data_IF_474311695184
#
_entry.id   IF_474311695184
#
_cell.length_a   1.000
_cell.length_b   1.000
_cell.length_c   1.000
_cell.angle_alpha   90.00
_cell.angle_beta   90.00
_cell.angle_gamma   90.00
#
_symmetry.space_group_name_H-M   'P 1'
#
loop_
_entity.id
_entity.type
_entity.pdbx_description
1 polymer ?
#
# COMPACT_ATOMS: atom_id res chain seq x y z
N UNK A 1 -51.59 39.22 -34.70
CA UNK A 1 -52.78 38.37 -34.10
C UNK A 1 -52.17 37.15 -33.41
N UNK A 2 -52.76 36.93 -32.43
CA UNK A 2 -51.58 35.87 -31.08
C UNK A 2 -51.92 34.22 -31.42
N UNK A 3 -51.45 33.30 -30.51
CA UNK A 3 -52.08 32.82 -29.87
C UNK A 3 -51.35 31.22 -29.68
N UNK A 4 -50.79 31.16 -28.18
CA UNK A 4 -50.45 29.61 -27.83
C UNK A 4 -49.02 28.60 -28.13
N UNK A 5 -48.23 28.69 -27.36
CA UNK A 5 -47.74 27.66 -26.83
C UNK A 5 -46.95 27.83 -25.53
N UNK A 6 -47.71 27.87 -24.37
CA UNK A 6 -47.12 26.83 -22.94
C UNK A 6 -46.07 27.11 -22.60
N UNK A 7 -46.60 27.33 -21.37
CA UNK A 7 -45.51 27.54 -20.08
C UNK A 7 -45.08 25.87 -20.16
N UNK A 8 -43.53 25.46 -20.23
CA UNK A 8 -43.25 24.42 -19.65
C UNK A 8 -41.78 24.97 -18.28
N UNK A 9 -42.44 25.15 -17.24
CA UNK A 9 -41.74 24.76 -16.47
C UNK A 9 -40.51 23.86 -15.96
N UNK A 10 -39.15 24.12 -16.59
CA UNK A 10 -38.73 22.60 -16.15
C UNK A 10 -37.94 22.74 -15.01
N UNK A 11 -38.93 21.83 -14.17
CA UNK A 11 -38.23 21.71 -12.62
C UNK A 11 -36.84 21.73 -12.37
N UNK A 12 -35.89 22.61 -12.05
CA UNK A 12 -34.28 22.14 -11.59
C UNK A 12 -34.66 21.48 -10.38
N UNK A 13 -34.22 20.55 -10.97
CA UNK A 13 -33.38 19.33 -10.17
C UNK A 13 -33.01 19.74 -9.18
N UNK A 14 -33.30 20.33 -8.09
CA UNK A 14 -32.59 20.43 -6.70
C UNK A 14 -31.90 19.14 -6.05
N UNK A 15 -31.27 18.84 -6.62
CA UNK A 15 -29.80 17.58 -6.31
C UNK A 15 -29.36 18.17 -4.89
N UNK A 16 -30.00 17.87 -4.00
CA UNK A 16 -29.22 18.23 -3.07
C UNK A 16 -27.60 18.05 -2.69
N UNK A 17 -27.47 18.78 -1.84
CA UNK A 17 -26.07 19.35 -1.50
C UNK A 17 -25.14 18.28 -1.28
N UNK A 18 -23.96 17.57 -2.19
CA UNK A 18 -23.37 15.77 -1.60
C UNK A 18 -22.89 16.09 -0.65
N UNK A 19 -23.45 14.97 0.47
CA UNK A 19 -22.72 14.89 1.89
C UNK A 19 -22.40 13.60 1.33
N UNK A 20 -20.94 13.23 2.05
CA UNK A 20 -19.46 12.49 2.10
C UNK A 20 -19.50 11.68 3.77
N UNK A 21 -19.55 10.36 4.02
CA UNK A 21 -18.98 9.88 4.84
C UNK A 21 -17.80 9.50 4.77
N UNK A 22 -16.51 9.71 5.93
CA UNK A 22 -15.31 8.66 6.06
C UNK A 22 -15.56 8.27 7.42
N UNK A 23 -15.89 6.76 7.67
CA UNK A 23 -15.47 6.30 8.82
C UNK A 23 -14.51 6.21 9.80
N UNK A 24 -13.48 6.41 8.38
CA UNK A 24 -11.68 6.62 9.23
C UNK A 24 -11.43 7.99 9.90
N UNK A 25 -12.81 8.84 9.86
CA UNK A 25 -12.42 10.34 10.23
C UNK A 25 -12.99 10.13 12.47
N UNK A 26 -13.49 9.19 12.36
CA UNK A 26 -13.87 8.68 13.75
C UNK A 26 -12.40 8.68 14.63
N UNK A 27 -11.27 8.18 13.64
CA UNK A 27 -10.27 7.82 14.40
C UNK A 27 -9.21 9.25 14.37
N UNK A 28 -8.69 9.87 16.07
CA UNK A 28 -8.35 10.91 16.19
C UNK A 28 -7.17 11.08 17.34
N UNK A 29 -5.95 11.74 17.02
CA UNK A 29 -4.91 11.54 17.56
C UNK A 29 -5.40 11.76 18.97
N UNK A 30 -4.47 11.92 19.99
CA UNK A 30 -3.87 12.69 21.32
C UNK A 30 -4.45 14.15 21.22
N UNK A 31 -4.48 14.96 22.27
CA UNK A 31 -4.33 16.32 22.26
C UNK A 31 -3.17 16.95 22.06
N UNK A 32 -3.07 17.59 21.36
CA UNK A 32 -1.85 18.19 20.66
C UNK A 32 -0.96 17.11 20.01
N UNK A 33 -1.73 16.40 19.47
CA UNK A 33 -1.20 15.51 18.19
C UNK A 33 -1.74 15.38 17.09
N UNK A 34 -1.29 14.57 15.64
CA UNK A 34 -1.91 14.36 14.36
C UNK A 34 -1.21 13.16 14.25
N UNK A 35 -2.31 12.46 13.15
CA UNK A 35 -2.39 11.80 12.35
C UNK A 35 -0.98 11.50 11.20
N UNK A 36 -0.03 10.42 11.36
CA UNK A 36 1.28 10.63 10.16
C UNK A 36 0.82 9.10 9.29
N UNK A 37 0.69 8.88 8.47
CA UNK A 37 0.55 7.86 7.38
C UNK A 37 1.42 7.78 6.38
N UNK A 38 2.20 6.60 6.53
CA UNK A 38 3.02 6.62 5.03
C UNK A 38 3.04 5.48 4.11
N UNK A 39 2.63 5.53 3.49
CA UNK A 39 2.32 4.14 2.41
C UNK A 39 3.38 4.41 1.42
N UNK A 40 3.75 2.71 1.10
CA UNK A 40 4.81 2.63 0.18
C UNK A 40 4.31 2.97 -1.59
N UNK A 41 4.30 3.62 -2.34
CA UNK A 41 4.04 3.33 -3.81
C UNK A 41 4.27 2.24 -4.70
N UNK A 42 3.72 1.20 -4.92
CA UNK A 42 3.05 0.65 -5.63
C UNK A 42 4.06 -0.64 -5.33
N UNK A 43 4.65 -1.13 -3.84
CA UNK A 43 5.87 -1.84 -3.57
C UNK A 43 5.84 -3.01 -4.48
N UNK A 44 4.52 -3.66 -4.01
CA UNK A 44 4.24 -5.07 -4.88
C UNK A 44 4.83 -5.17 -6.08
N UNK A 45 4.78 -4.08 -7.35
CA UNK A 45 5.06 -3.93 -8.45
C UNK A 45 6.56 -3.28 -8.34
N UNK A 46 7.83 -2.96 -7.28
CA UNK A 46 8.71 -2.81 -7.36
C UNK A 46 9.39 -4.09 -6.80
N UNK A 47 8.93 -4.75 -6.28
CA UNK A 47 9.16 -6.19 -5.87
C UNK A 47 9.48 -6.91 -6.79
N UNK A 48 8.24 -6.68 -7.81
CA UNK A 48 8.22 -7.67 -8.64
C UNK A 48 8.78 -7.31 -10.21
N UNK A 49 9.56 -5.75 -10.19
CA UNK A 49 10.45 -5.49 -10.86
C UNK A 49 11.62 -6.15 -10.14
N UNK A 50 12.07 -6.20 -9.12
CA UNK A 50 13.66 -6.41 -8.89
C UNK A 50 13.67 -8.05 -8.95
N UNK A 51 12.30 -9.10 -8.48
CA UNK A 51 12.21 -10.80 -8.64
C UNK A 51 12.59 -10.63 -10.20
N UNK A 52 12.37 -10.25 -11.41
CA UNK A 52 11.93 -10.79 -12.52
C UNK A 52 13.51 -10.00 -13.24
N UNK A 53 14.07 -9.26 -13.03
CA UNK A 53 15.03 -7.96 -13.38
C UNK A 53 14.65 -7.56 -15.13
N UNK A 54 13.06 -6.98 -15.29
CA UNK A 54 12.61 -6.59 -16.23
C UNK A 54 12.69 -5.15 -16.38
N UNK A 55 14.34 -4.78 -17.54
CA UNK A 55 14.46 -3.73 -17.74
C UNK A 55 13.39 -2.41 -18.36
N UNK A 56 12.09 -2.79 -18.49
CA UNK A 56 11.22 -1.81 -19.04
C UNK A 56 10.02 -1.69 -17.87
N UNK A 57 10.10 -2.43 -16.82
CA UNK A 57 9.36 -2.43 -15.60
C UNK A 57 10.29 -1.36 -14.64
N UNK A 58 11.55 -1.31 -14.51
CA UNK A 58 12.66 -1.24 -13.89
C UNK A 58 12.90 0.17 -14.39
N UNK A 59 13.03 0.31 -15.40
CA UNK A 59 12.97 1.53 -16.14
C UNK A 59 11.94 2.65 -15.66
N UNK A 60 10.53 2.22 -16.17
CA UNK A 60 9.07 2.92 -15.43
C UNK A 60 8.85 3.73 -14.63
N UNK A 61 9.77 2.28 -13.82
CA UNK A 61 9.21 2.42 -12.22
C UNK A 61 10.13 3.82 -11.20
N UNK A 62 11.46 3.77 -11.80
CA UNK A 62 12.38 4.86 -11.32
C UNK A 62 12.53 6.38 -12.59
N UNK A 63 11.79 6.30 -13.79
CA UNK A 63 11.43 7.58 -14.14
C UNK A 63 10.61 8.72 -13.64
N UNK A 64 9.68 7.85 -12.56
CA UNK A 64 8.54 8.47 -11.80
C UNK A 64 7.39 8.38 -12.97
N UNK A 65 7.14 7.30 -14.11
CA UNK A 65 5.92 7.60 -14.68
C UNK A 65 4.97 7.20 -14.13
N UNK A 66 3.67 7.19 -14.46
CA UNK A 66 2.38 6.14 -14.10
C UNK A 66 2.08 5.28 -14.62
N UNK A 67 2.90 3.89 -14.38
CA UNK A 67 2.96 3.00 -14.95
C UNK A 67 1.47 2.59 -15.55
N UNK A 68 0.33 2.94 -14.98
CA UNK A 68 -1.23 2.25 -14.57
C UNK A 68 -1.80 3.33 -15.99
N UNK A 69 -1.42 4.61 -15.85
CA UNK A 69 -2.06 5.38 -17.22
C UNK A 69 -1.20 5.35 -18.28
N UNK A 70 0.37 4.35 -17.83
CA UNK A 70 0.59 4.33 -19.53
C UNK A 70 0.30 3.28 -20.10
N UNK A 71 -0.77 1.94 -19.17
CA UNK A 71 -1.44 0.51 -19.86
C UNK A 71 -2.46 1.05 -19.92
N UNK A 72 -2.90 2.02 -19.16
CA UNK A 72 -4.22 2.40 -19.34
C UNK A 72 -4.13 3.25 -21.13
N UNK A 73 -3.87 4.41 -21.25
CA UNK A 73 -3.61 4.78 -22.59
C UNK A 73 -3.02 3.68 -23.52
N UNK A 74 -1.96 3.24 -23.61
CA UNK A 74 -1.98 1.96 -24.80
C UNK A 74 -3.25 0.96 -25.16
N UNK A 75 -3.80 0.47 -23.83
CA UNK A 75 -4.96 0.24 -23.80
C UNK A 75 -6.25 0.53 -24.55
N UNK A 76 -6.19 1.56 -24.35
CA UNK A 76 -7.68 2.75 -25.14
C UNK A 76 -7.56 3.39 -25.95
N UNK A 77 -6.33 3.14 -26.58
CA UNK A 77 -5.64 4.19 -27.56
C UNK A 77 -5.75 5.55 -27.80
N UNK A 78 -5.46 5.77 -26.06
CA UNK A 78 -5.46 7.05 -25.96
C UNK A 78 -3.87 7.99 -25.44
N UNK A 79 -4.01 9.26 -24.96
CA UNK A 79 -2.37 9.75 -24.76
C UNK A 79 -2.47 9.18 -22.64
N UNK A 80 -1.22 9.21 -22.53
CA UNK A 80 -1.30 8.78 -20.74
C UNK A 80 -2.18 10.26 -19.94
N UNK A 81 -2.18 11.24 -20.52
CA UNK A 81 -2.23 12.88 -19.63
C UNK A 81 -4.19 12.93 -19.45
N UNK A 82 -4.60 11.84 -20.86
CA UNK A 82 -5.89 12.25 -20.85
C UNK A 82 -6.53 10.87 -20.05
N UNK A 83 -5.80 10.57 -19.26
CA UNK A 83 -6.34 9.13 -18.34
C UNK A 83 -6.85 9.46 -17.03
N UNK A 84 -8.15 9.69 -17.30
CA UNK A 84 -8.96 9.72 -15.59
C UNK A 84 -8.54 8.60 -14.83
N UNK A 85 -8.81 8.89 -13.73
CA UNK A 85 -8.52 7.77 -11.86
C UNK A 85 -9.46 6.61 -12.34
N UNK A 86 -10.40 6.47 -12.76
CA UNK A 86 -11.58 5.72 -12.69
C UNK A 86 -10.48 4.51 -13.88
N UNK A 87 -10.27 4.79 -14.83
CA UNK A 87 -9.73 4.46 -15.80
C UNK A 87 -8.33 3.60 -15.52
N UNK A 88 -7.41 4.60 -14.87
CA UNK A 88 -6.47 4.50 -14.07
C UNK A 88 -6.19 3.09 -12.85
N UNK A 89 -7.54 3.57 -12.52
CA UNK A 89 -7.78 2.08 -11.06
C UNK A 89 -7.84 0.63 -12.23
N UNK A 90 -8.92 1.13 -13.20
CA UNK A 90 -9.37 -0.34 -13.73
C UNK A 90 -7.98 -0.45 -14.15
N UNK A 91 -7.34 -0.10 -14.93
CA UNK A 91 -5.68 -0.59 -15.51
C UNK A 91 -5.15 -1.19 -14.32
N UNK A 92 -4.71 -0.60 -13.10
CA UNK A 92 -4.41 -1.19 -11.86
C UNK A 92 -5.08 -2.47 -11.32
N UNK A 93 -5.98 -2.89 -11.59
CA UNK A 93 -6.89 -4.06 -11.14
C UNK A 93 -6.50 -5.22 -12.24
N UNK A 94 -6.24 -4.64 -13.40
CA UNK A 94 -6.16 -5.38 -14.76
C UNK A 94 -4.43 -5.92 -14.77
N UNK A 95 -3.22 -4.72 -14.41
CA UNK A 95 -2.44 -5.59 -14.39
C UNK A 95 -1.67 -6.63 -13.10
N UNK A 96 -2.39 -5.65 -11.79
CA UNK A 96 -2.47 -7.29 -10.99
C UNK A 96 -3.08 -8.17 -10.75
N UNK A 97 -4.20 -8.33 -11.68
CA UNK A 97 -4.86 -9.19 -12.14
C UNK A 97 -3.77 -10.39 -12.73
N UNK A 98 -3.11 -9.61 -14.17
CA UNK A 98 -2.29 -10.67 -15.19
C UNK A 98 -1.22 -10.93 -14.24
N UNK A 99 -0.64 -10.14 -13.60
CA UNK A 99 0.70 -10.51 -12.63
C UNK A 99 0.59 -11.70 -12.17
N UNK A 100 -0.81 -11.77 -11.13
CA UNK A 100 -1.02 -13.27 -10.31
C UNK A 100 -1.91 -14.62 -10.90
N UNK A 101 -1.92 -13.59 -12.43
CA UNK A 101 -2.53 -15.49 -12.98
C UNK A 101 -4.15 -15.09 -13.04
N UNK A 102 -4.75 -14.08 -12.76
CA UNK A 102 -5.72 -13.96 -13.95
C UNK A 102 -6.15 -14.84 -15.26
N UNK A 103 -7.51 -15.70 -15.48
CA UNK A 103 -7.37 -16.05 -16.81
C UNK A 103 -8.16 -14.98 -17.42
N UNK A 104 -7.88 -15.33 -18.65
CA UNK A 104 -8.51 -14.39 -19.82
C UNK A 104 -9.71 -14.00 -20.07
N UNK A 105 -10.54 -15.23 -19.24
CA UNK A 105 -12.65 -15.29 -19.12
C UNK A 105 -12.64 -13.97 -17.79
N UNK A 106 -11.84 -14.38 -17.16
CA UNK A 106 -12.03 -13.28 -15.90
C UNK A 106 -12.03 -11.93 -15.90
N UNK A 107 -10.47 -12.02 -16.73
CA UNK A 107 -9.96 -10.83 -17.49
C UNK A 107 -11.28 -9.86 -18.50
N UNK A 108 -11.47 -10.80 -19.74
CA UNK A 108 -12.33 -10.07 -20.23
C UNK A 108 -13.85 -9.51 -19.48
N UNK A 109 -14.71 -10.22 -18.38
CA UNK A 109 -15.37 -10.25 -17.39
C UNK A 109 -15.37 -8.58 -16.76
N UNK A 110 -13.97 -8.08 -16.33
CA UNK A 110 -13.50 -7.32 -15.76
C UNK A 110 -13.21 -6.12 -16.59
N UNK A 111 -12.84 -6.41 -18.22
CA UNK A 111 -12.68 -5.35 -18.76
C UNK A 111 -13.87 -5.10 -19.68
N UNK A 112 -14.90 -5.90 -19.38
CA UNK A 112 -16.30 -5.24 -20.56
C UNK A 112 -15.70 -6.21 -21.80
N UNK A 113 -14.60 -6.85 -22.53
CA UNK A 113 -14.55 -7.95 -23.72
C UNK A 113 -14.35 -8.78 -23.62
N UNK A 114 -14.36 -9.83 -25.42
CA UNK A 114 -14.56 -10.66 -25.41
C UNK A 114 -13.07 -11.94 -24.65
N UNK A 115 -13.80 -12.74 -24.77
CA UNK A 115 -12.39 -13.96 -23.34
C UNK A 115 -11.06 -13.88 -24.55
N UNK A 116 -11.04 -14.26 -25.94
CA UNK A 116 -10.25 -13.80 -27.04
C UNK A 116 -9.58 -12.85 -27.10
N UNK A 117 -10.21 -11.63 -26.67
CA UNK A 117 -9.48 -10.28 -27.07
C UNK A 117 -8.52 -10.16 -25.95
N UNK A 118 -9.27 -10.57 -24.64
CA UNK A 118 -8.88 -10.55 -23.23
C UNK A 118 -7.18 -11.58 -23.38
N UNK A 119 -7.49 -12.85 -23.67
CA UNK A 119 -6.25 -13.56 -24.43
C UNK A 119 -5.07 -12.93 -24.67
N UNK A 120 -5.75 -12.89 -25.87
CA UNK A 120 -5.04 -11.53 -26.67
C UNK A 120 -4.01 -10.56 -26.38
N UNK A 121 -4.73 -10.11 -25.10
CA UNK A 121 -4.15 -9.10 -24.37
C UNK A 121 -3.15 -9.77 -23.19
N UNK A 122 -3.16 -10.17 -22.51
CA UNK A 122 -2.82 -10.67 -21.64
C UNK A 122 -1.02 -11.35 -22.25
N UNK A 123 -1.30 -12.34 -23.64
CA UNK A 123 -0.03 -12.45 -23.96
C UNK A 123 0.91 -11.19 -24.87
N UNK A 124 -0.16 -10.18 -25.25
CA UNK A 124 0.54 -9.15 -25.61
C UNK A 124 1.63 -8.58 -24.30
N UNK A 125 0.86 -8.04 -23.15
CA UNK A 125 1.56 -8.32 -21.66
C UNK A 125 2.47 -8.88 -21.44
N UNK A 126 2.78 -9.91 -21.60
CA UNK A 126 3.90 -11.06 -21.23
C UNK A 126 4.80 -10.98 -22.58
N UNK A 127 4.33 -10.32 -23.49
CA UNK A 127 5.28 -10.27 -24.59
C UNK A 127 6.17 -9.24 -24.54
N UNK A 128 5.35 -8.06 -24.55
CA UNK A 128 6.11 -6.69 -23.28
C UNK A 128 7.15 -6.83 -22.08
N UNK A 129 6.65 -7.24 -21.32
CA UNK A 129 7.50 -7.75 -20.15
C UNK A 129 7.94 -9.07 -19.75
N UNK A 130 9.05 -9.38 -20.73
CA UNK A 130 9.36 -10.80 -20.41
C UNK A 130 10.22 -11.18 -19.80
N UNK A 131 10.63 -10.18 -18.97
CA UNK A 131 11.23 -10.61 -17.85
C UNK A 131 10.52 -11.13 -16.95
N UNK A 132 9.20 -10.57 -16.32
CA UNK A 132 7.85 -10.78 -15.69
C UNK A 132 7.67 -12.56 -16.10
N UNK A 133 7.48 -12.63 -17.30
CA UNK A 133 7.05 -13.74 -17.79
C UNK A 133 8.33 -14.97 -17.46
N UNK A 134 9.16 -14.42 -17.71
CA UNK A 134 10.35 -15.61 -17.16
C UNK A 134 10.45 -15.83 -15.74
N UNK A 135 10.43 -14.57 -15.08
CA UNK A 135 10.28 -15.13 -13.51
C UNK A 135 9.04 -15.55 -13.32
N UNK A 136 8.26 -15.74 -13.57
CA UNK A 136 6.92 -16.63 -13.56
C UNK A 136 6.85 -17.83 -13.81
N UNK A 137 7.36 -17.94 -14.87
CA UNK A 137 7.61 -19.88 -15.14
C UNK A 137 8.90 -20.49 -14.41
N UNK A 138 9.68 -19.55 -13.94
CA UNK A 138 10.94 -20.24 -13.61
C UNK A 138 10.50 -20.26 -11.68
N UNK A 139 9.77 -19.38 -11.31
CA UNK A 139 9.09 -19.64 -9.83
C UNK A 139 8.17 -20.43 -9.75
N UNK A 140 7.60 -21.05 -10.54
CA UNK A 140 6.96 -22.53 -10.64
C UNK A 140 7.22 -23.39 -10.50
N UNK A 141 8.57 -23.58 -11.71
CA UNK A 141 8.84 -24.54 -11.92
C UNK A 141 10.13 -24.78 -10.70
N UNK A 142 10.36 -23.85 -10.33
CA UNK A 142 11.51 -24.21 -9.04
C UNK A 142 10.23 -24.78 -8.00
N UNK A 143 9.45 -23.73 -7.25
CA UNK A 143 8.31 -24.86 -6.54
C UNK A 143 8.38 -25.99 -7.02
N UNK A 144 7.90 -26.01 -8.09
CA UNK A 144 7.78 -27.63 -8.22
C UNK A 144 8.93 -28.80 -8.03
N UNK A 145 10.41 -28.43 -8.10
CA UNK A 145 11.29 -28.50 -7.97
C UNK A 145 11.23 -29.31 -6.40
N UNK A 146 11.59 -27.90 -6.15
CA UNK A 146 11.93 -27.63 -4.45
C UNK A 146 10.42 -27.85 -3.13
N UNK A 147 9.39 -28.01 -3.64
CA UNK A 147 8.16 -28.02 -3.18
C UNK A 147 7.99 -27.03 -2.13
N UNK A 148 8.75 -26.14 -2.06
CA UNK A 148 8.05 -24.36 -1.54
C UNK A 148 8.62 -23.14 -2.41
N UNK A 149 8.32 -22.24 -2.05
CA UNK A 149 8.72 -20.91 -2.19
C UNK A 149 9.35 -19.65 -1.63
N UNK A 150 10.17 -19.10 -1.71
CA UNK A 150 11.00 -18.13 -0.56
C UNK A 150 10.99 -16.74 -1.17
N UNK A 151 10.98 -16.52 0.05
CA UNK A 151 10.81 -14.28 0.09
C UNK A 151 12.06 -13.81 -0.43
N UNK A 152 12.44 -12.77 -0.27
CA UNK A 152 13.80 -12.08 -0.64
C UNK A 152 14.30 -11.83 0.83
N UNK A 153 14.05 -12.00 1.81
CA UNK A 153 14.59 -12.56 3.01
C UNK A 153 14.90 -13.68 3.82
N UNK A 154 14.62 -14.87 2.80
CA UNK A 154 14.71 -16.16 2.95
C UNK A 154 13.88 -17.08 3.65
N UNK A 155 13.04 -16.49 3.97
CA UNK A 155 11.42 -17.13 4.37
C UNK A 155 10.82 -18.24 3.82
N UNK A 156 10.68 -19.22 3.73
CA UNK A 156 10.06 -20.40 2.89
C UNK A 156 8.58 -20.74 3.28
N UNK A 157 7.82 -20.77 2.26
CA UNK A 157 6.38 -21.25 2.21
C UNK A 157 6.25 -22.52 1.53
N UNK A 158 5.64 -23.88 2.06
CA UNK A 158 5.84 -25.03 1.67
C UNK A 158 4.56 -24.93 0.79
N UNK A 159 4.07 -25.34 -0.65
CA UNK A 159 3.27 -25.73 -1.24
C UNK A 159 2.89 -27.14 -1.93
N UNK A 160 2.45 -27.68 -1.05
CA UNK A 160 2.12 -29.28 -1.09
C UNK A 160 1.28 -29.53 -2.48
N UNK A 161 0.49 -28.36 -2.28
CA UNK A 161 -0.21 -28.66 -4.11
C UNK A 161 0.07 -28.39 -5.39
N UNK A 162 1.42 -27.69 -5.20
CA UNK A 162 2.19 -27.97 -6.56
C UNK A 162 2.51 -29.53 -7.29
N UNK A 163 2.48 -30.20 -6.39
CA UNK A 163 3.07 -31.77 -6.74
C UNK A 163 1.62 -32.72 -6.94
N UNK A 164 0.20 -31.95 -6.80
CA UNK A 164 -0.83 -32.51 -7.03
C UNK A 164 -0.87 -33.05 -8.34
N UNK A 165 -1.92 -34.26 -8.80
CA UNK A 165 -2.76 -34.69 -9.61
C UNK A 165 -3.76 -34.33 -10.18
N UNK A 166 -4.56 -33.56 -9.22
CA UNK A 166 -5.63 -32.72 -9.26
C UNK A 166 -5.16 -31.01 -10.28
N UNK A 167 -5.44 -31.04 -10.90
CA UNK A 167 -5.41 -29.68 -12.02
C UNK A 167 -5.92 -28.53 -11.30
N UNK A 168 -6.79 -28.28 -10.43
CA UNK A 168 -6.63 -27.21 -9.97
C UNK A 168 -6.26 -27.04 -8.49
N UNK A 169 -5.88 -27.92 -8.24
CA UNK A 169 -5.00 -27.97 -6.81
C UNK A 169 -3.87 -27.08 -7.44
N UNK A 170 -3.13 -27.50 -8.53
CA UNK A 170 -1.96 -27.49 -9.30
C UNK A 170 -1.83 -26.04 -9.50
N UNK A 171 -2.64 -25.64 -10.27
CA UNK A 171 -3.04 -24.40 -10.99
C UNK A 171 -3.23 -23.52 -9.52
N UNK A 172 -4.21 -23.47 -8.86
CA UNK A 172 -3.83 -22.70 -7.27
C UNK A 172 -2.61 -22.50 -6.59
N UNK A 173 -1.73 -23.41 -6.60
CA UNK A 173 -0.63 -23.77 -6.20
C UNK A 173 0.56 -22.92 -7.29
N UNK A 174 0.38 -22.69 -8.29
CA UNK A 174 1.23 -21.95 -8.93
C UNK A 174 0.96 -20.46 -8.87
N UNK A 175 -0.72 -20.19 -8.99
CA UNK A 175 -0.73 -18.73 -8.69
C UNK A 175 -0.30 -18.14 -7.29
N UNK A 176 -0.58 -18.90 -5.90
CA UNK A 176 -0.09 -18.93 -4.91
C UNK A 176 1.57 -18.95 -4.63
N UNK A 177 2.36 -19.40 -5.46
CA UNK A 177 3.74 -19.41 -5.43
C UNK A 177 4.32 -18.37 -6.05
N UNK A 178 3.65 -17.68 -7.28
CA UNK A 178 3.90 -16.49 -7.36
C UNK A 178 3.32 -15.63 -6.29
N UNK A 179 2.64 -14.92 -5.98
CA UNK A 179 1.73 -14.14 -4.90
C UNK A 179 2.20 -14.48 -3.77
N UNK A 180 2.90 -15.54 -3.23
CA UNK A 180 3.66 -15.39 -1.94
C UNK A 180 4.93 -14.90 -1.97
N UNK A 181 5.89 -15.21 -3.32
CA UNK A 181 6.91 -14.86 -3.28
C UNK A 181 7.19 -13.39 -3.32
N UNK A 182 6.45 -12.51 -4.19
CA UNK A 182 6.11 -10.77 -3.70
C UNK A 182 5.21 -10.37 -2.99
N UNK A 183 4.10 -10.93 -2.23
CA UNK A 183 3.56 -10.49 -1.03
C UNK A 183 4.27 -10.61 0.08
N UNK A 184 4.56 -12.17 0.26
CA UNK A 184 5.78 -12.21 1.46
C UNK A 184 6.80 -11.20 1.62
N UNK A 185 7.36 -11.27 0.43
CA UNK A 185 8.68 -9.90 0.36
C UNK A 185 8.02 -8.78 0.79
N UNK A 186 6.97 -8.38 0.25
CA UNK A 186 6.31 -7.26 0.52
C UNK A 186 5.95 -6.69 2.10
N UNK A 187 5.57 -8.11 2.66
CA UNK A 187 5.17 -7.90 4.34
C UNK A 187 6.54 -8.33 4.69
N UNK A 188 7.77 -8.36 4.17
CA UNK A 188 9.40 -8.39 4.82
C UNK A 188 9.95 -7.31 4.99
N UNK A 189 9.89 -6.61 4.01
CA UNK A 189 10.00 -5.01 3.86
C UNK A 189 9.21 -3.83 4.58
N UNK A 190 8.10 -4.47 4.67
CA UNK A 190 7.00 -3.35 5.62
C UNK A 190 7.54 -3.68 7.07
N UNK A 191 7.72 -5.26 7.66
CA UNK A 191 8.56 -5.57 9.08
C UNK A 191 9.59 -4.93 9.33
N UNK A 192 10.49 -4.62 7.91
CA UNK A 192 12.02 -4.38 8.06
C UNK A 192 11.85 -3.17 8.76
N UNK A 193 11.08 -2.26 7.56
CA UNK A 193 10.77 -0.75 7.77
C UNK A 193 10.43 -0.70 9.10
N UNK A 194 9.07 -1.14 10.06
CA UNK A 194 8.94 -0.59 10.82
C UNK A 194 9.41 -0.81 12.28
N UNK A 195 10.35 -2.33 12.19
CA UNK A 195 11.04 -2.55 13.31
C UNK A 195 12.51 -1.55 13.37
N UNK A 196 12.68 -0.78 12.34
CA UNK A 196 13.77 -0.09 12.18
C UNK A 196 13.28 1.43 12.29
N UNK A 197 12.51 2.14 11.96
CA UNK A 197 11.60 3.33 12.28
C UNK A 197 11.35 2.99 13.91
N UNK A 198 11.08 1.89 14.74
CA UNK A 198 10.51 1.75 16.24
C UNK A 198 11.51 1.94 16.82
N UNK A 199 12.91 1.46 15.92
CA UNK A 199 14.10 1.80 17.11
C UNK A 199 15.39 3.16 16.87
N UNK A 200 14.56 3.74 15.70
CA UNK A 200 15.14 4.83 15.48
C UNK A 200 14.35 6.19 16.36
N UNK A 201 13.15 5.66 16.76
CA UNK A 201 11.87 6.73 17.45
C UNK A 201 12.31 6.56 19.12
N UNK A 202 13.22 5.31 19.18
CA UNK A 202 13.56 4.96 20.95
C UNK A 202 14.94 5.49 21.26
N UNK A 203 15.51 6.07 19.87
CA UNK A 203 16.73 6.57 20.11
C UNK A 203 16.60 8.05 20.06
N UNK A 204 15.74 8.50 19.41
CA UNK A 204 15.21 9.98 18.94
C UNK A 204 14.81 11.03 20.04
N UNK A 205 14.18 10.27 21.31
CA UNK A 205 13.58 10.77 22.10
C UNK A 205 13.62 9.80 23.47
N UNK A 206 14.28 10.47 24.39
CA UNK A 206 14.06 9.98 25.67
C UNK A 206 12.81 9.63 26.75
N UNK A 207 11.77 9.63 26.16
CA UNK A 207 10.38 9.36 26.64
C UNK A 207 10.56 8.02 26.92
N UNK A 208 9.32 7.75 27.26
CA UNK A 208 8.52 6.48 27.41
C UNK A 208 8.07 5.75 26.21
N UNK A 209 8.28 4.67 25.95
CA UNK A 209 8.57 3.60 24.40
C UNK A 209 6.72 3.60 24.06
N UNK A 210 5.89 3.70 24.54
CA UNK A 210 4.38 3.79 24.62
C UNK A 210 3.63 4.25 25.66
N UNK A 211 2.22 4.18 25.35
CA UNK A 211 1.22 5.26 26.34
C UNK A 211 1.21 3.71 27.68
N UNK A 212 1.10 2.63 27.71
CA UNK A 212 1.23 1.61 28.58
C UNK A 212 2.50 1.60 29.51
N UNK A 213 3.57 1.80 29.34
CA UNK A 213 4.77 2.29 29.91
C UNK A 213 4.39 3.43 31.33
N UNK A 214 3.41 4.45 30.27
CA UNK A 214 3.09 5.69 31.15
C UNK A 214 2.14 5.29 32.66
N UNK A 215 1.47 3.99 32.51
CA UNK A 215 0.72 3.75 33.51
C UNK A 215 1.81 3.11 34.32
N UNK A 216 2.39 1.87 33.75
CA UNK A 216 3.59 1.45 34.95
C UNK A 216 4.32 2.35 35.78
N UNK A 217 4.39 3.12 35.00
CA UNK A 217 5.42 4.10 36.04
C UNK A 217 4.49 4.91 37.09
N UNK A 218 3.00 5.29 36.97
CA UNK A 218 2.29 5.57 38.06
C UNK A 218 2.10 4.41 39.32
N UNK A 219 2.47 3.04 38.74
CA UNK A 219 1.97 2.02 39.75
C UNK A 219 2.97 1.81 40.32
N UNK A 220 4.04 1.77 39.96
CA UNK A 220 5.44 1.73 40.38
C UNK A 220 5.30 2.80 41.59
N UNK A 221 5.10 3.90 41.80
CA UNK A 221 5.08 4.83 42.56
C UNK A 221 4.34 5.03 43.47
N UNK A 222 2.80 3.99 43.21
CA UNK A 222 2.35 3.37 44.72
C UNK A 222 2.59 2.62 45.19
N UNK A 223 4.07 2.20 45.40
CA UNK A 223 4.53 1.03 46.30
C UNK A 223 5.30 1.72 46.88
N UNK A 224 5.78 2.72 46.97
CA UNK A 224 6.85 3.68 47.53
C UNK A 224 6.19 4.88 48.84
N UNK A 225 6.27 4.93 49.62
CA UNK A 225 5.55 5.60 51.15
C UNK A 225 5.80 7.41 50.65
N UNK A 226 5.40 8.42 50.59
CA UNK A 226 5.05 9.50 51.22
C UNK A 226 5.12 10.59 49.71
N UNK A 227 4.74 11.74 49.99
CA UNK A 227 3.27 12.62 50.72
C UNK A 227 2.57 13.07 49.72
N UNK A 228 0.95 13.32 50.15
CA UNK A 228 -0.06 14.72 49.34
C UNK A 228 1.09 15.95 49.53
N UNK A 229 1.80 15.88 47.83
CA UNK A 229 2.11 17.18 47.14
C UNK A 229 1.30 17.34 46.21
N UNK A 230 1.39 18.89 45.65
CA UNK A 230 0.78 18.77 44.32
C UNK A 230 1.58 17.85 43.10
N UNK A 231 1.25 17.04 42.18
CA UNK A 231 1.93 16.36 41.57
C UNK A 231 2.30 17.27 40.56
N UNK A 232 3.35 18.42 40.19
CA UNK A 232 3.64 19.13 38.81
C UNK A 232 3.99 18.44 37.96
N UNK A 233 3.23 17.41 37.31
CA UNK A 233 3.47 16.52 36.01
C UNK A 233 2.37 15.74 35.38
N UNK A 234 1.36 16.20 36.07
CA UNK A 234 -0.16 15.96 35.20
C UNK A 234 -0.21 15.82 33.74
N UNK A 235 0.66 17.24 33.52
CA UNK A 235 0.57 17.76 32.10
C UNK A 235 2.47 17.53 31.21
N UNK A 236 2.91 16.67 31.74
CA UNK A 236 4.13 15.94 30.65
C UNK A 236 3.35 16.34 29.29
N UNK A 237 3.77 17.30 28.07
CA UNK A 237 3.03 16.91 26.71
C UNK A 237 4.04 16.31 25.90
N UNK A 238 2.70 15.25 25.62
CA UNK A 238 3.62 14.03 24.86
C UNK A 238 4.16 14.56 23.84
N UNK A 239 5.70 13.64 23.92
CA UNK A 239 6.65 14.32 22.73
C UNK A 239 6.65 13.04 22.35
N UNK A 240 6.61 12.67 20.58
CA UNK A 240 7.21 12.28 20.22
C UNK A 240 5.65 11.51 19.41
N UNK A 241 6.35 10.21 18.16
CA UNK A 241 5.46 9.42 17.60
C UNK A 241 5.71 8.16 18.11
N UNK A 242 4.39 7.57 17.90
CA UNK A 242 3.60 6.42 18.36
C UNK A 242 3.06 5.79 17.51
N UNK A 243 3.68 4.53 17.52
CA UNK A 243 2.67 3.30 16.17
C UNK A 243 1.33 2.95 16.65
N UNK A 244 0.65 3.16 15.95
CA UNK A 244 -0.63 2.63 15.60
C UNK A 244 -1.25 1.30 15.38
N UNK A 245 -0.83 1.23 13.46
CA UNK A 245 -1.23 0.37 12.67
C UNK A 245 -0.46 0.27 11.73
N UNK A 246 -0.64 -0.83 10.48
CA UNK A 246 0.01 -1.51 9.45
C UNK A 246 -1.43 -1.94 9.01
N UNK A 247 -1.68 -1.34 7.70
CA UNK A 247 -2.74 -1.71 6.74
C UNK A 247 -1.60 -2.06 5.07
N UNK A 248 -1.68 -3.01 5.00
CA UNK A 248 -0.83 -3.84 3.97
C UNK A 248 0.96 -2.91 3.84
N UNK A 249 0.59 -2.09 2.78
CA UNK A 249 1.75 -1.46 2.69
C UNK A 249 1.66 0.41 3.30
N UNK A 250 1.27 0.36 4.24
CA UNK A 250 0.73 1.49 5.13
C UNK A 250 0.61 1.61 5.85
N UNK A 251 1.92 2.12 7.18
CA UNK A 251 2.19 2.55 8.06
C UNK A 251 1.49 3.91 8.92
N UNK A 252 0.73 3.48 10.00
CA UNK A 252 0.05 4.67 10.60
C UNK A 252 0.83 5.01 12.22
N UNK A 253 0.64 6.35 12.70
CA UNK A 253 1.57 6.34 13.56
C UNK A 253 0.37 7.88 14.22
N UNK A 254 0.40 8.28 15.91
CA UNK A 254 0.18 9.29 16.34
C UNK A 254 1.59 10.20 16.54
N UNK A 255 1.34 11.44 16.31
CA UNK A 255 2.64 12.16 16.47
C UNK A 255 2.39 13.61 17.35
N UNK A 256 3.44 14.23 18.33
CA UNK A 256 3.36 15.49 18.67
C UNK A 256 2.74 16.41 17.61
N UNK A 257 2.49 17.34 17.40
CA UNK A 257 2.49 18.45 16.56
C UNK A 257 4.13 18.71 16.17
N UNK A 258 4.71 19.03 17.19
CA UNK A 258 6.10 19.63 17.17
C UNK A 258 7.01 18.86 16.81
N UNK A 259 6.75 17.82 16.95
CA UNK A 259 7.93 16.73 16.40
C UNK A 259 7.78 15.96 15.28
N UNK A 260 6.60 16.00 14.65
CA UNK A 260 6.14 15.66 13.13
C UNK A 260 6.58 15.85 12.16
N UNK A 261 7.74 16.95 11.72
CA UNK A 261 8.25 17.01 10.91
C UNK A 261 9.92 15.96 11.09
N UNK A 262 10.29 15.67 11.92
CA UNK A 262 11.27 14.71 12.12
C UNK A 262 11.12 13.29 12.46
N UNK A 263 9.37 12.93 12.71
CA UNK A 263 9.20 11.40 13.16
C UNK A 263 9.06 11.40 11.26
N UNK A 264 8.40 11.71 10.69
CA UNK A 264 8.49 12.09 8.93
C UNK A 264 9.41 11.41 8.45
N UNK A 265 10.25 12.42 8.77
CA UNK A 265 11.48 12.09 8.21
C UNK A 265 12.14 10.76 8.43
N UNK A 266 11.94 10.39 9.40
CA UNK A 266 12.78 9.05 10.17
C UNK A 266 11.75 7.99 9.24
N UNK A 267 10.94 8.00 9.55
CA UNK A 267 9.78 7.00 8.59
C UNK A 267 9.88 6.83 7.43
N UNK A 268 9.83 8.24 6.73
CA UNK A 268 10.41 8.16 5.19
C UNK A 268 11.89 7.21 4.65
N UNK A 269 12.68 7.64 5.45
CA UNK A 269 14.32 7.00 5.49
C UNK A 269 14.04 5.73 5.23
N UNK A 270 13.47 5.24 6.82
CA UNK A 270 14.24 4.14 7.44
C UNK A 270 12.73 2.77 6.65
N UNK A 271 11.62 3.59 5.83
CA UNK A 271 11.09 2.77 5.00
C UNK A 271 11.76 2.64 3.58
N UNK A 272 12.00 4.12 3.22
CA UNK A 272 12.65 3.63 1.70
C UNK A 272 14.16 3.02 1.66
N UNK A 273 14.70 2.96 2.95
CA UNK A 273 16.24 2.37 2.61
C UNK A 273 15.64 0.84 4.14
N UNK A 274 14.73 0.49 3.62
CA UNK A 274 14.33 -0.89 4.44
C UNK A 274 15.16 -2.13 3.78
N UNK A 275 15.44 -2.44 2.16
CA UNK A 275 15.77 -3.34 1.77
C UNK A 275 16.57 -2.84 0.36
N UNK A 276 17.60 -3.30 0.20
CA UNK A 276 18.17 -2.30 -1.11
C UNK A 276 17.81 -3.20 -2.16
N UNK A 277 17.12 -2.33 -3.30
CA UNK A 277 16.57 -3.36 -4.29
C UNK A 277 16.85 -2.82 -5.51
N UNK A 278 16.56 -3.25 -7.00
CA UNK A 278 17.30 -2.57 -8.32
C UNK A 278 15.99 -1.52 -8.78
N UNK A 279 15.03 -1.31 -7.45
CA UNK A 279 13.84 -0.13 -7.81
C UNK A 279 14.26 0.94 -6.58
N UNK A 280 14.16 1.58 -6.61
CA UNK A 280 14.07 3.14 -5.60
C UNK A 280 11.98 2.49 -4.78
N UNK A 281 12.54 2.55 -3.46
CA UNK A 281 11.12 2.34 -2.87
C UNK A 281 10.56 3.57 -2.65
N UNK A 282 9.45 4.54 -3.47
CA UNK A 282 9.41 5.91 -3.09
C UNK A 282 8.01 5.56 -1.76
N UNK A 283 8.32 6.63 -0.97
CA UNK A 283 7.07 6.77 0.00
C UNK A 283 6.26 7.95 -0.14
N UNK A 284 5.44 7.51 0.18
CA UNK A 284 4.33 9.23 0.10
C UNK A 284 3.73 9.16 1.84
N UNK A 285 4.27 9.98 2.44
CA UNK A 285 3.60 10.73 3.65
C UNK A 285 2.31 11.57 3.85
N UNK A 286 1.67 11.12 4.48
CA UNK A 286 0.55 12.46 4.43
C UNK A 286 -0.18 12.71 6.71
N UNK A 287 -0.26 13.92 6.33
CA UNK A 287 -0.43 14.25 7.71
C UNK A 287 -1.58 14.79 8.32
N UNK A 288 -2.75 14.79 9.04
CA UNK A 288 -4.17 15.18 9.53
C UNK A 288 -4.42 14.90 10.86
N UNK A 289 -5.15 16.00 11.24
CA UNK A 289 -5.84 16.19 12.44
C UNK A 289 -6.65 14.59 12.75
N UNK A 290 -6.80 13.57 11.78
CA UNK A 290 -7.73 12.44 11.82
C UNK A 290 -7.06 11.68 10.75
N UNK A 291 -7.49 10.44 10.42
CA UNK A 291 -7.22 9.44 9.64
C UNK A 291 -8.16 10.00 8.57
N UNK A 292 -9.10 10.03 8.73
CA UNK A 292 -10.10 10.85 7.64
C UNK A 292 -9.70 11.95 6.67
N UNK A 293 -8.96 12.81 7.62
CA UNK A 293 -8.58 14.27 7.04
C UNK A 293 -7.00 14.44 6.72
N UNK A 294 -6.28 12.93 6.06
CA UNK A 294 -4.82 13.00 5.83
C UNK A 294 -5.12 14.38 4.45
N UNK A 295 -3.44 14.97 4.51
CA UNK A 295 -3.09 14.83 3.52
C UNK A 295 -2.08 15.19 2.88
N UNK A 296 -1.58 15.04 1.48
CA UNK A 296 0.23 15.23 1.26
C UNK A 296 1.12 16.06 1.87
N UNK A 297 1.82 15.42 2.40
CA UNK A 297 3.02 16.41 3.08
C UNK A 297 4.60 16.04 2.58
N UNK A 298 5.06 16.52 1.90
CA UNK A 298 6.38 16.71 1.56
C UNK A 298 7.27 17.26 2.14
N UNK A 299 8.29 16.44 2.52
CA UNK A 299 9.64 16.08 3.00
C UNK A 299 10.51 15.76 2.92
#
# INVERSE_FOLDING_TARGET
SPGHQARMEEGASVRGMPFSVSMRHAFVPFPGGVILAADYCQLELRILAHLSQDHRLIHVLNTGVDVFRSVAAEWKMTEPESVGEDLRQQAKQICYGIIYGMGAKSLGEQMGIKENDAACYIDSFKSRYTGINHFMKETVKNCRRDGFVQTVLGRRRYLPGIKDNNPYHKAHAERQAINTTVQGSAADIVKTATVNIQKQLETFHLTFKSHGHREGMLRSDRRGLLPRGRLPGMFCPVRGGFFILQLHDELLYEVAEEDVVQVAQIVKSEMENAIKLSVKLKVKVKIGASWGALKDFDV
#
